data_IF_461239002771
#
_entry.id   IF_461239002771
#
_cell.length_a   1.000
_cell.length_b   1.000
_cell.length_c   1.000
_cell.angle_alpha   90.00
_cell.angle_beta   90.00
_cell.angle_gamma   90.00
#
_symmetry.space_group_name_H-M   'P 1'
#
loop_
_entity.id
_entity.type
_entity.pdbx_description
1 polymer ?
#
# COMPACT_ATOMS: atom_id res chain seq x y z
N UNK A 1 39.18 -3.77 54.86
CA UNK A 1 39.42 -4.81 53.68
C UNK A 1 38.67 -5.90 53.79
N UNK A 2 37.90 -6.64 52.98
CA UNK A 2 37.88 -6.58 51.41
C UNK A 2 36.76 -6.54 51.00
N UNK A 3 35.87 -5.86 50.46
CA UNK A 3 35.48 -5.65 48.66
C UNK A 3 35.39 -7.17 47.90
N UNK A 4 34.63 -7.11 46.82
CA UNK A 4 34.03 -8.08 46.16
C UNK A 4 32.32 -8.33 46.48
N UNK A 5 31.89 -7.87 45.83
CA UNK A 5 31.48 -7.20 44.61
C UNK A 5 29.96 -7.38 44.23
N UNK A 6 29.80 -5.95 44.00
CA UNK A 6 27.80 -5.43 43.05
C UNK A 6 27.62 -6.31 42.30
N UNK A 7 26.96 -6.82 42.13
CA UNK A 7 26.75 -7.84 40.87
C UNK A 7 25.51 -6.90 40.53
N UNK A 8 25.55 -5.99 39.34
CA UNK A 8 25.10 -5.02 38.59
C UNK A 8 24.11 -5.55 37.79
N UNK A 9 23.42 -6.46 37.78
CA UNK A 9 22.58 -7.02 36.85
C UNK A 9 21.84 -5.62 35.60
N UNK A 10 23.08 -5.24 34.95
CA UNK A 10 22.71 -4.71 33.79
C UNK A 10 21.82 -5.02 32.80
N UNK A 11 20.31 -5.81 33.35
CA UNK A 11 19.34 -5.96 32.34
C UNK A 11 19.29 -5.29 30.99
N UNK A 12 20.01 -5.33 29.89
CA UNK A 12 20.18 -4.99 28.86
C UNK A 12 18.64 -4.94 28.43
N UNK A 13 17.77 -4.39 28.07
CA UNK A 13 16.77 -4.04 27.87
C UNK A 13 17.06 -2.80 26.37
N UNK A 14 17.73 -3.25 25.92
CA UNK A 14 18.01 -2.53 24.37
C UNK A 14 16.57 -3.80 23.52
N UNK A 15 15.34 -3.33 23.88
CA UNK A 15 14.37 -4.04 23.22
C UNK A 15 14.43 -3.33 21.85
N UNK A 16 15.85 -3.97 20.56
CA UNK A 16 15.30 -3.76 18.90
C UNK A 16 14.23 -3.62 18.72
N UNK A 17 13.87 -2.43 19.32
CA UNK A 17 12.76 -2.17 17.85
C UNK A 17 13.27 -1.28 16.97
N UNK A 18 13.18 -2.42 15.95
CA UNK A 18 13.90 -2.07 14.52
C UNK A 18 12.40 -2.45 14.23
N UNK A 19 11.85 -1.03 14.41
CA UNK A 19 10.62 -0.71 13.55
C UNK A 19 11.37 -0.50 12.14
N UNK A 20 10.55 -1.50 11.33
CA UNK A 20 11.29 -1.51 9.97
C UNK A 20 10.27 0.04 9.38
N UNK A 21 11.32 0.88 9.71
CA UNK A 21 10.59 2.15 8.83
C UNK A 21 10.58 1.54 7.44
N UNK A 22 9.56 1.50 6.87
CA UNK A 22 8.79 1.88 5.53
C UNK A 22 9.34 3.24 5.06
N UNK A 23 10.74 2.69 4.08
CA UNK A 23 11.28 4.40 3.07
C UNK A 23 10.72 3.86 2.01
N UNK A 24 9.68 4.83 1.54
CA UNK A 24 8.74 4.71 0.63
C UNK A 24 9.55 5.15 -0.10
N UNK A 25 10.23 5.20 -1.80
CA UNK A 25 10.95 6.04 -2.28
C UNK A 25 10.45 7.36 -2.96
N UNK A 26 8.89 7.24 -3.04
CA UNK A 26 8.08 8.08 -3.44
C UNK A 26 8.08 9.25 -2.89
N UNK A 27 7.30 9.07 -0.94
CA UNK A 27 6.52 9.66 -0.58
C UNK A 27 6.70 9.89 0.86
N UNK A 28 7.07 11.03 0.84
CA UNK A 28 6.98 11.50 2.55
C UNK A 28 5.39 12.06 2.86
N UNK A 29 4.73 12.44 2.53
CA UNK A 29 3.31 13.42 2.74
C UNK A 29 2.13 12.07 2.06
N UNK A 30 1.09 11.74 2.16
CA UNK A 30 -0.54 11.43 2.02
C UNK A 30 -0.70 11.86 0.66
N UNK A 31 -0.16 13.34 0.47
CA UNK A 31 -0.59 13.45 -1.39
C UNK A 31 0.17 13.07 -2.10
N UNK A 32 1.48 13.00 -1.59
CA UNK A 32 2.11 12.94 -2.86
C UNK A 32 1.90 11.22 -3.23
N UNK A 33 1.54 9.92 -1.96
CA UNK A 33 0.87 8.73 -2.16
C UNK A 33 -0.24 9.11 -2.89
N UNK A 34 -1.03 9.99 -2.86
CA UNK A 34 -2.92 9.82 -3.93
C UNK A 34 -2.37 10.42 -5.18
N UNK A 35 -1.30 11.26 -5.31
CA UNK A 35 -0.56 11.59 -6.58
C UNK A 35 0.01 10.67 -7.42
N UNK A 36 1.01 9.91 -6.57
CA UNK A 36 1.60 8.70 -7.23
C UNK A 36 0.34 7.28 -7.19
N UNK A 37 -0.37 7.04 -6.57
CA UNK A 37 -1.31 6.06 -6.68
C UNK A 37 -2.27 6.08 -7.72
N UNK A 38 -2.63 7.71 -8.22
CA UNK A 38 -3.67 7.61 -8.92
C UNK A 38 -3.33 7.48 -10.46
N UNK A 39 -4.69 6.33 -11.39
CA UNK A 39 -4.45 5.98 -12.16
C UNK A 39 -4.35 4.20 -12.60
N UNK A 40 -4.38 3.72 -13.55
CA UNK A 40 -4.75 2.24 -13.98
C UNK A 40 -3.34 1.36 -13.57
N UNK A 41 -3.36 0.29 -12.59
CA UNK A 41 -2.63 -0.43 -12.26
C UNK A 41 -2.98 -2.21 -12.94
N UNK A 42 -2.28 -2.99 -13.15
CA UNK A 42 -2.10 -3.73 -13.50
C UNK A 42 -1.24 -4.97 -12.11
N UNK A 43 -1.83 -6.00 -11.86
CA UNK A 43 -1.56 -6.88 -10.99
C UNK A 43 0.00 -7.56 -12.21
N UNK A 44 1.23 -8.01 -11.67
CA UNK A 44 2.08 -8.50 -12.52
C UNK A 44 1.30 -10.33 -12.45
N UNK A 45 2.35 -10.76 -13.26
CA UNK A 45 1.86 -12.11 -14.09
C UNK A 45 0.24 -12.41 -14.06
N UNK A 46 -0.56 -11.51 -14.02
CA UNK A 46 -2.18 -11.75 -13.97
C UNK A 46 -2.43 -11.96 -15.25
N UNK A 47 -2.84 -12.76 -16.73
CA UNK A 47 -3.34 -12.96 -17.85
C UNK A 47 -4.77 -12.52 -17.79
N UNK A 48 -5.23 -11.91 -16.93
CA UNK A 48 -6.44 -11.84 -17.01
C UNK A 48 -6.70 -10.27 -17.28
N UNK A 49 -7.88 -9.34 -18.15
CA UNK A 49 -7.88 -8.42 -18.49
C UNK A 49 -8.54 -7.09 -18.08
N UNK A 50 -8.29 -7.87 -16.38
CA UNK A 50 -8.74 -6.87 -15.17
C UNK A 50 -7.33 -5.87 -14.59
N UNK A 51 -7.50 -4.32 -14.73
CA UNK A 51 -6.98 -3.25 -14.22
C UNK A 51 -7.66 -2.58 -12.88
N UNK A 52 -7.13 -2.04 -12.06
CA UNK A 52 -7.32 -1.46 -10.66
C UNK A 52 -7.19 0.13 -11.16
N UNK A 53 -8.29 0.76 -11.33
CA UNK A 53 -8.39 2.46 -11.66
C UNK A 53 -8.14 3.23 -10.22
N UNK A 54 -7.28 3.36 -9.55
CA UNK A 54 -7.12 4.54 -8.16
C UNK A 54 -8.11 5.64 -8.56
N UNK A 55 -8.86 6.88 -7.92
CA UNK A 55 -8.45 8.19 -7.90
C UNK A 55 -8.52 8.38 -7.02
N UNK A 56 -8.58 10.07 -6.65
CA UNK A 56 -8.73 10.77 -5.64
C UNK A 56 -9.33 12.41 -5.61
N UNK A 57 -10.58 12.37 -4.75
CA UNK A 57 -11.08 13.36 -4.76
C UNK A 57 -11.36 14.51 -3.40
N UNK A 58 -10.60 15.16 -3.74
CA UNK A 58 -10.66 16.43 -2.16
C UNK A 58 -10.03 14.95 -0.85
N UNK A 59 -9.43 14.60 -1.17
CA UNK A 59 -8.43 13.88 -0.09
C UNK A 59 -9.40 12.19 0.51
N UNK A 60 -10.39 11.93 -0.73
CA UNK A 60 -10.96 11.00 -0.58
C UNK A 60 -10.74 9.95 -1.92
N UNK A 61 -10.14 8.73 -1.47
CA UNK A 61 -10.05 7.63 -2.80
C UNK A 61 -10.74 6.77 -2.97
N UNK A 62 -11.01 6.40 -4.23
CA UNK A 62 -11.85 5.16 -4.92
C UNK A 62 -10.86 4.51 -5.56
N UNK A 63 -11.23 3.06 -5.79
CA UNK A 63 -10.96 2.14 -6.33
C UNK A 63 -11.96 1.47 -7.11
N UNK A 64 -11.75 0.88 -8.30
CA UNK A 64 -12.37 -0.05 -8.85
C UNK A 64 -11.86 -0.99 -9.82
N UNK A 65 -12.67 -2.36 -9.92
CA UNK A 65 -12.04 -2.70 -11.33
C UNK A 65 -12.12 -2.48 -12.97
N UNK A 66 -11.63 -2.05 -13.72
CA UNK A 66 -12.01 -2.35 -15.26
C UNK A 66 -11.26 -3.32 -15.91
N UNK A 67 -11.72 -3.65 -16.88
CA UNK A 67 -11.12 -4.73 -18.17
C UNK A 67 -10.97 -3.33 -19.29
N UNK A 68 -9.73 -4.29 -19.96
CA UNK A 68 -9.26 -3.90 -21.15
C UNK A 68 -10.15 -4.05 -22.65
N UNK A 69 -10.40 -2.94 -23.32
CA UNK A 69 -11.26 -3.62 -24.42
C UNK A 69 -10.48 -3.51 -26.02
N UNK A 70 -10.74 -3.70 -26.95
CA UNK A 70 -9.95 -3.51 -27.71
C UNK A 70 -9.17 -2.55 -28.26
N UNK A 71 -9.48 -1.33 -27.65
CA UNK A 71 -10.04 -0.03 -28.26
C UNK A 71 -8.47 0.40 -27.11
N UNK A 72 -6.99 1.08 -27.41
CA UNK A 72 -6.67 1.02 -26.67
C UNK A 72 -6.65 2.51 -25.84
N UNK A 73 -6.32 2.34 -24.17
CA UNK A 73 -6.98 3.79 -23.61
C UNK A 73 -8.40 3.43 -23.35
N UNK A 74 -9.29 2.91 -23.46
CA UNK A 74 -10.53 2.43 -23.56
C UNK A 74 -10.96 1.03 -22.52
N UNK A 75 -12.04 1.22 -21.07
CA UNK A 75 -11.56 0.67 -20.13
C UNK A 75 -13.29 0.47 -19.98
N UNK A 76 -13.62 -0.82 -19.42
CA UNK A 76 -15.24 -0.99 -19.37
C UNK A 76 -15.06 -0.84 -17.61
N UNK A 77 -15.96 -0.64 -16.97
CA UNK A 77 -16.12 -0.81 -15.34
C UNK A 77 -16.44 -2.19 -15.33
N UNK A 78 -15.93 -2.96 -13.85
CA UNK A 78 -16.45 -4.33 -13.64
C UNK A 78 -18.03 -3.79 -12.45
N UNK A 79 -19.07 -4.14 -13.20
CA UNK A 79 -19.96 -3.77 -12.19
C UNK A 79 -19.64 -4.15 -10.93
N UNK A 80 -20.21 -3.13 -9.31
CA UNK A 80 -19.90 -3.77 -8.09
C UNK A 80 -18.72 -3.93 -7.80
N UNK A 81 -18.17 -3.33 -8.42
CA UNK A 81 -16.13 -3.93 -7.93
C UNK A 81 -15.89 -2.24 -7.46
N UNK A 82 -16.23 -1.15 -7.20
CA UNK A 82 -16.32 -0.25 -6.57
C UNK A 82 -16.21 -0.10 -5.18
N UNK A 83 -14.72 0.69 -4.61
CA UNK A 83 -14.75 0.68 -3.28
C UNK A 83 -14.09 2.14 -2.60
N UNK A 84 -14.78 2.67 -1.74
CA UNK A 84 -14.04 3.57 -1.22
C UNK A 84 -12.57 3.17 -0.59
N UNK A 85 -11.24 4.14 -0.27
CA UNK A 85 -10.29 4.46 -0.49
C UNK A 85 -9.54 5.37 0.55
N UNK A 86 -8.90 4.88 2.19
CA UNK A 86 -8.36 5.45 2.58
C UNK A 86 -6.93 5.40 2.94
N UNK A 87 -5.93 6.27 3.10
CA UNK A 87 -4.88 6.15 3.28
C UNK A 87 -4.85 6.44 4.56
N UNK A 88 -3.85 5.31 5.53
CA UNK A 88 -3.97 5.29 7.22
C UNK A 88 -2.05 5.00 6.94
N UNK A 89 -1.72 6.24 7.97
CA UNK A 89 -0.67 6.76 8.41
C UNK A 89 -0.68 5.42 9.82
N UNK A 90 0.44 4.75 9.42
CA UNK A 90 0.85 3.27 10.97
C UNK A 90 2.22 3.13 11.32
N UNK A 91 2.57 3.87 12.33
CA UNK A 91 3.75 4.22 12.80
C UNK A 91 4.61 4.51 11.91
N UNK A 92 5.27 4.10 10.86
CA UNK A 92 6.43 4.45 10.09
C UNK A 92 5.61 4.29 8.86
N UNK A 93 4.83 3.88 8.50
CA UNK A 93 4.30 2.88 7.28
C UNK A 93 3.22 3.83 6.82
N UNK A 94 2.94 3.45 5.44
CA UNK A 94 1.39 4.03 5.12
C UNK A 94 0.38 2.17 4.72
N UNK A 95 -0.92 2.69 4.96
CA UNK A 95 -1.63 1.71 4.55
C UNK A 95 -2.99 1.98 3.77
N UNK A 96 -3.11 1.11 3.02
CA UNK A 96 -4.51 1.82 2.33
C UNK A 96 -5.89 0.72 3.30
N UNK A 97 -6.70 1.42 3.65
CA UNK A 97 -7.95 0.81 3.81
C UNK A 97 -9.22 0.62 2.83
N UNK A 98 -9.74 -0.45 2.42
CA UNK A 98 -10.34 -0.53 1.27
C UNK A 98 -12.08 -0.56 2.10
N UNK A 99 -13.13 -0.06 1.86
CA UNK A 99 -14.22 0.19 1.95
C UNK A 99 -15.17 -0.57 1.32
N UNK A 100 -16.26 -1.43 1.06
CA UNK A 100 -17.04 -2.40 0.66
C UNK A 100 -18.22 -2.43 1.05
N UNK A 101 -19.38 -2.91 0.33
CA UNK A 101 -20.76 -2.79 0.99
C UNK A 101 -20.71 -3.70 2.09
N UNK A 102 -19.89 -4.77 2.10
CA UNK A 102 -19.78 -6.28 3.27
C UNK A 102 -18.61 -5.96 3.84
N UNK A 103 -18.06 -5.30 4.20
CA UNK A 103 -16.95 -5.12 4.79
C UNK A 103 -16.13 -3.91 4.63
N UNK A 104 -14.00 -4.08 4.96
CA UNK A 104 -13.47 -3.94 4.55
C UNK A 104 -11.77 -4.65 4.82
N UNK A 105 -10.97 -3.94 4.37
CA UNK A 105 -9.47 -4.81 3.93
C UNK A 105 -8.29 -4.01 4.65
N UNK A 106 -7.90 -4.72 4.84
CA UNK A 106 -6.65 -3.24 4.59
C UNK A 106 -5.30 -3.66 3.97
N UNK A 107 -4.62 -3.11 3.18
CA UNK A 107 -3.17 -3.41 2.33
C UNK A 107 -1.98 -2.38 2.71
N UNK A 108 -1.08 -3.00 3.52
CA UNK A 108 0.40 -1.92 3.55
C UNK A 108 1.04 -1.40 2.64
N UNK A 109 1.73 -0.47 2.27
CA UNK A 109 2.05 -0.27 0.66
C UNK A 109 3.42 -0.93 1.14
N UNK A 110 3.86 -1.64 0.60
CA UNK A 110 5.31 -1.93 0.61
C UNK A 110 6.33 -1.34 -0.39
N UNK A 111 5.36 -1.12 -1.34
CA UNK A 111 6.48 -0.17 -2.58
C UNK A 111 5.45 0.92 -3.18
N UNK A 112 5.85 2.10 -3.36
CA UNK A 112 5.12 2.97 -4.48
C UNK A 112 6.49 4.19 -5.10
N UNK A 113 6.14 3.71 -6.62
CA UNK A 113 6.86 4.49 -7.33
C UNK A 113 6.30 4.71 -8.76
N UNK A 114 6.67 6.06 -9.30
CA UNK A 114 6.04 6.45 -10.84
C UNK A 114 5.40 4.95 -11.62
N UNK A 115 6.06 3.40 -11.23
CA UNK A 115 6.17 2.48 -12.20
C UNK A 115 5.33 1.29 -11.51
N UNK A 116 5.85 1.23 -10.14
CA UNK A 116 5.52 -0.14 -9.45
C UNK A 116 4.75 0.16 -8.22
N UNK A 117 3.97 -0.98 -7.83
CA UNK A 117 3.55 -0.57 -6.39
C UNK A 117 3.27 -2.20 -6.01
N UNK A 118 3.91 -2.50 -4.56
CA UNK A 118 3.05 -3.72 -4.05
C UNK A 118 2.63 -3.79 -2.88
N UNK A 119 1.73 -4.27 -2.62
CA UNK A 119 0.85 -4.56 -1.70
C UNK A 119 0.58 -5.83 -0.85
N UNK A 120 1.19 -5.42 0.51
CA UNK A 120 0.78 -6.70 1.44
C UNK A 120 -0.26 -6.86 1.81
N UNK A 121 -1.30 -7.70 1.72
CA UNK A 121 -2.18 -8.31 2.62
C UNK A 121 -2.38 -9.75 3.14
N UNK A 122 -2.57 -9.54 4.06
CA UNK A 122 -2.82 -10.58 5.08
C UNK A 122 -1.23 -11.65 5.08
N UNK A 123 -0.12 -10.92 4.73
CA UNK A 123 1.12 -11.41 4.24
C UNK A 123 1.45 -11.94 3.75
N UNK A 124 0.67 -11.73 2.43
CA UNK A 124 1.01 -12.16 0.93
C UNK A 124 1.04 -10.87 0.21
N UNK A 125 2.49 -10.70 -0.51
CA UNK A 125 2.59 -9.27 -1.55
C UNK A 125 1.89 -9.82 -2.62
N UNK A 126 1.82 -8.68 -3.58
CA UNK A 126 0.67 -8.34 -4.95
C UNK A 126 1.60 -7.41 -4.76
N UNK A 127 1.97 -7.56 -6.21
CA UNK A 127 2.77 -6.76 -7.11
C UNK A 127 2.03 -5.95 -8.40
N UNK A 128 2.45 -4.83 -8.95
CA UNK A 128 1.29 -4.49 -9.79
C UNK A 128 2.67 -3.59 -10.70
N UNK A 129 2.01 -2.98 -12.01
CA UNK A 129 2.38 -2.02 -12.35
C UNK A 129 2.24 -0.67 -13.16
N UNK A 130 2.04 0.45 -13.26
CA UNK A 130 1.92 1.39 -13.66
C UNK A 130 1.44 1.13 -15.15
N UNK A 131 0.02 1.42 -15.82
CA UNK A 131 -0.15 1.62 -16.95
C UNK A 131 0.22 2.71 -17.97
N UNK A 132 0.97 3.19 -18.51
CA UNK A 132 1.39 4.30 -19.03
C UNK A 132 1.10 4.11 -20.76
N UNK A 133 0.28 5.25 -21.18
CA UNK A 133 0.38 5.13 -22.66
C UNK A 133 0.79 6.62 -22.73
#
# INVERSE_FOLDING_TARGET
MSFFSKILIVSSLFLTFSGYSQNLECCSSKEEIEETLSGYWKIKDDSSKSLYHFWFENGRGNVENVETTESLGKYLSVKGSHSYLYIKEEDASFALEYIFKFGNWISTIKKLDKHNLSLETNGEITDYYKITY
#
